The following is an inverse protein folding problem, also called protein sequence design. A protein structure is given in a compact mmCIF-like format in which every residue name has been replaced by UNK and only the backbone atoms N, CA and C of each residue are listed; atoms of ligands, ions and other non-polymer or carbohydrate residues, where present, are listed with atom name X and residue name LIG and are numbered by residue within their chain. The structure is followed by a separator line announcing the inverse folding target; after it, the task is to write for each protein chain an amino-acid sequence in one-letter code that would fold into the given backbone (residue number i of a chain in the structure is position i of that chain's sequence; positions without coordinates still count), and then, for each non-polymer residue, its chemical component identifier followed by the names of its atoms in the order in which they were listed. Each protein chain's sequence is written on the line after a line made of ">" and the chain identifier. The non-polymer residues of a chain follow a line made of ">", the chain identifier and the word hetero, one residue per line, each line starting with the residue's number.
data_IF_489012422601
#
_entry.id   IF_489012422601
#
_cell.length_a   1.000
_cell.length_b   1.000
_cell.length_c   1.000
_cell.angle_alpha   90.00
_cell.angle_beta   90.00
_cell.angle_gamma   90.00
#
_symmetry.space_group_name_H-M   'P 1'
#
loop_
_entity.id
_entity.type
_entity.pdbx_description
1 polymer ?
#
# COMPACT_ATOMS: atom_id res chain seq x y z
N UNK A 1 28.63 6.38 13.87
CA UNK A 1 27.51 7.26 13.96
C UNK A 1 27.39 6.89 11.99
N UNK A 2 28.08 6.50 11.65
CA UNK A 2 27.58 6.41 9.90
C UNK A 2 27.42 5.31 9.20
N UNK A 3 27.07 4.34 10.03
CA UNK A 3 26.10 3.52 9.66
C UNK A 3 24.41 3.53 10.27
N UNK A 4 24.81 4.29 11.01
CA UNK A 4 23.49 4.83 11.87
C UNK A 4 22.09 5.41 10.72
N UNK A 5 23.15 6.43 9.66
CA UNK A 5 22.72 7.24 9.24
C UNK A 5 22.37 6.79 7.89
N UNK A 6 23.58 5.81 7.31
CA UNK A 6 23.10 4.86 6.16
C UNK A 6 21.73 3.98 6.55
N UNK A 7 21.73 3.35 7.66
CA UNK A 7 20.16 2.48 7.90
C UNK A 7 19.14 3.77 8.16
N UNK A 8 19.03 4.75 8.82
CA UNK A 8 18.10 5.70 8.75
C UNK A 8 17.70 6.17 7.13
N UNK A 9 18.39 6.54 6.27
CA UNK A 9 18.32 6.85 4.69
C UNK A 9 17.69 5.09 3.85
N UNK A 10 18.12 4.27 4.50
CA UNK A 10 18.01 3.35 3.66
C UNK A 10 16.54 3.12 4.42
N UNK A 11 16.20 3.00 5.67
CA UNK A 11 14.45 2.43 5.72
C UNK A 11 13.63 3.76 5.87
N UNK A 12 13.84 5.12 5.30
CA UNK A 12 12.98 6.22 5.15
C UNK A 12 12.90 6.05 3.60
N UNK A 13 13.75 5.24 2.64
CA UNK A 13 13.75 5.46 1.39
C UNK A 13 12.58 4.51 0.96
N UNK A 14 12.82 2.97 1.38
CA UNK A 14 11.72 1.82 1.38
C UNK A 14 10.40 2.30 1.93
N UNK A 15 10.78 2.95 3.60
CA UNK A 15 8.87 3.37 3.85
C UNK A 15 8.10 4.36 3.15
N UNK A 16 8.71 5.64 2.38
CA UNK A 16 8.55 6.37 1.19
C UNK A 16 7.56 5.34 0.16
N UNK A 17 8.77 4.56 -0.39
CA UNK A 17 8.59 3.97 -1.50
C UNK A 17 6.80 2.86 -0.99
N UNK A 18 7.21 2.28 -0.49
CA UNK A 18 5.53 1.43 0.21
C UNK A 18 4.69 2.19 0.53
N UNK A 19 4.63 3.46 0.96
CA UNK A 19 3.83 4.54 1.41
C UNK A 19 3.24 4.76 -0.35
N UNK A 20 3.90 5.27 -1.17
CA UNK A 20 3.85 5.68 -2.74
C UNK A 20 2.81 4.38 -3.29
N UNK A 21 3.40 3.10 -3.10
CA UNK A 21 2.74 2.07 -3.62
C UNK A 21 1.09 1.91 -2.83
N UNK A 22 0.89 2.17 -1.45
CA UNK A 22 -0.15 2.32 -0.80
C UNK A 22 -1.16 3.12 -1.19
N UNK A 23 -0.78 4.33 -1.39
CA UNK A 23 -0.87 5.31 -2.35
C UNK A 23 -1.79 4.81 -3.63
N UNK A 24 -1.32 4.23 -4.53
CA UNK A 24 -1.46 3.66 -5.89
C UNK A 24 -2.49 2.44 -5.80
N UNK A 25 -2.10 1.97 -4.17
CA UNK A 25 -3.23 0.62 -4.15
C UNK A 25 -2.23 -0.60 -5.00
N UNK A 26 -0.85 -0.49 -5.27
CA UNK A 26 -0.17 -1.58 -5.91
C UNK A 26 0.43 -2.21 -4.95
N UNK A 27 1.02 -3.56 -5.26
CA UNK A 27 2.45 -4.35 -4.40
C UNK A 27 3.52 -4.00 -5.23
N UNK A 28 4.69 -4.42 -4.88
CA UNK A 28 6.08 -4.18 -5.21
C UNK A 28 5.91 -5.32 -6.58
N UNK A 29 5.21 -6.31 -6.75
CA UNK A 29 5.09 -7.54 -7.49
C UNK A 29 4.54 -6.19 -9.22
N UNK A 30 3.34 -5.64 -8.53
CA UNK A 30 2.38 -5.57 -9.37
C UNK A 30 3.11 -4.20 -9.75
N UNK A 31 4.05 -3.04 -9.09
CA UNK A 31 4.54 -2.15 -9.50
C UNK A 31 5.69 -1.84 -10.62
N UNK A 32 5.90 -3.34 -10.99
CA UNK A 32 7.05 -3.59 -12.38
C UNK A 32 5.96 -4.24 -13.88
N UNK A 33 4.95 -4.10 -13.55
CA UNK A 33 3.97 -3.69 -14.61
C UNK A 33 3.42 -2.16 -14.41
N UNK A 34 3.42 -1.12 -15.38
CA UNK A 34 2.90 -0.44 -15.22
C UNK A 34 1.34 -0.07 -15.32
N UNK A 35 0.75 -0.98 -15.27
CA UNK A 35 -0.70 -1.22 -14.71
C UNK A 35 -0.87 -1.47 -13.13
N UNK A 36 -2.83 -0.34 -12.95
CA UNK A 36 -2.76 -0.26 -11.85
C UNK A 36 -4.41 -0.92 -11.39
N UNK A 37 -4.89 -1.56 -11.66
CA UNK A 37 -6.00 -2.43 -12.20
C UNK A 37 -6.97 -2.37 -11.18
N UNK A 38 -6.53 -2.66 -9.60
CA UNK A 38 -7.02 -2.49 -8.35
C UNK A 38 -6.77 -0.96 -7.75
N UNK A 39 -6.59 -0.16 -8.43
CA UNK A 39 -6.94 1.48 -7.29
C UNK A 39 -7.60 2.09 -7.91
N UNK A 40 -8.38 2.22 -5.91
CA UNK A 40 -9.84 2.94 -5.68
C UNK A 40 -9.91 4.12 -5.11
N UNK A 41 -8.32 4.91 -6.09
CA UNK A 41 -8.22 6.10 -5.40
C UNK A 41 -7.37 6.47 -3.97
N UNK A 42 -6.86 7.40 -3.64
CA UNK A 42 -6.25 7.32 -2.54
C UNK A 42 -6.72 7.38 -0.77
N UNK A 43 -8.01 7.79 -0.70
CA UNK A 43 -8.61 7.09 0.59
C UNK A 43 -8.97 5.92 0.57
N UNK A 44 -9.42 5.27 -1.06
CA UNK A 44 -9.76 3.99 -0.74
C UNK A 44 -9.03 3.03 -0.49
N UNK A 45 -8.03 2.99 -0.93
CA UNK A 45 -6.38 2.85 -0.99
C UNK A 45 -5.62 2.72 0.22
N UNK A 46 -5.97 3.57 1.15
CA UNK A 46 -5.71 3.89 2.43
C UNK A 46 -6.87 3.24 3.43
N UNK A 47 -7.88 2.55 3.30
CA UNK A 47 -8.59 2.35 3.94
C UNK A 47 -8.69 0.78 3.36
N UNK A 48 -8.89 0.46 2.46
CA UNK A 48 -8.53 -1.16 1.92
C UNK A 48 -7.51 -1.57 2.50
N UNK A 49 -6.18 -1.09 2.82
CA UNK A 49 -5.06 -1.52 3.16
C UNK A 49 -5.16 -1.72 4.62
N UNK A 50 -5.39 -0.41 5.07
CA UNK A 50 -4.69 -0.08 7.15
C UNK A 50 -6.56 -0.35 7.62
N UNK A 51 -7.74 -0.91 6.96
CA UNK A 51 -8.93 -1.04 7.30
C UNK A 51 -9.94 0.04 7.51
N UNK A 52 -10.64 0.34 9.06
CA UNK A 52 -11.88 0.55 8.83
C UNK A 52 -11.27 2.10 9.52
N UNK A 53 -10.44 1.58 10.79
CA UNK A 53 -9.81 2.66 11.77
C UNK A 53 -8.20 2.42 11.27
N UNK A 54 -8.01 3.07 9.93
CA UNK A 54 -6.22 3.03 9.42
C UNK A 54 -5.89 4.40 10.23
N UNK A 55 -6.65 5.99 10.85
CA UNK A 55 -6.11 6.62 11.60
C UNK A 55 -6.24 6.53 13.24
N UNK A 56 -6.28 4.95 13.50
CA UNK A 56 -5.67 4.38 14.83
C UNK A 56 -4.58 3.57 14.53
N UNK A 57 -4.43 2.94 13.59
CA UNK A 57 -3.43 2.25 13.47
C UNK A 57 -1.71 2.77 12.93
N UNK A 58 -2.10 4.19 12.89
CA UNK A 58 -1.02 4.98 13.04
C UNK A 58 -0.78 5.31 14.23
N UNK A 59 -1.19 5.38 14.95
CA UNK A 59 -0.70 5.40 16.71
C UNK A 59 -0.10 4.30 17.25
N UNK A 60 -0.41 2.97 17.01
CA UNK A 60 -0.54 1.72 17.66
C UNK A 60 -0.57 0.56 16.60
N UNK A 61 0.20 -0.05 16.25
CA UNK A 61 -0.41 -1.46 15.44
C UNK A 61 -1.04 -2.44 16.11
N UNK A 62 -0.75 -2.26 17.45
CA UNK A 62 -1.75 -3.43 18.16
C UNK A 62 -2.79 -3.31 18.17
N UNK A 63 -3.70 -2.24 17.62
CA UNK A 63 -5.04 -1.53 17.64
C UNK A 63 -5.45 -1.77 16.44
N UNK A 64 -6.80 -3.76 16.73
CA UNK A 64 -7.29 -3.93 15.69
C UNK A 64 -8.18 -2.50 14.73
N UNK A 65 -7.34 -2.97 13.62
CA UNK A 65 -8.82 -2.27 12.24
C UNK A 65 -8.70 -3.27 11.65
N UNK A 66 -10.33 -3.51 11.72
CA UNK A 66 -10.99 -4.11 10.44
C UNK A 66 -11.22 -3.84 8.71
N UNK A 67 -10.09 -4.84 8.37
CA UNK A 67 -10.44 -4.83 6.71
C UNK A 67 -10.77 -4.99 6.06
N UNK A 68 -11.61 -4.88 4.95
CA UNK A 68 -12.42 -4.57 4.37
C UNK A 68 -13.23 -5.66 3.07
N UNK A 69 -11.76 -6.67 2.99
CA UNK A 69 -11.43 -7.73 2.08
C UNK A 69 -10.98 -9.14 2.57
N UNK A 70 -11.14 -9.96 1.88
CA UNK A 70 -10.76 -11.57 2.32
C UNK A 70 -9.54 -11.86 1.93
N UNK A 71 -8.85 -11.09 1.41
CA UNK A 71 -7.22 -11.00 0.80
C UNK A 71 -7.24 -12.01 -0.44
N UNK A 72 -8.39 -12.33 -1.15
CA UNK A 72 -8.87 -13.20 -2.04
C UNK A 72 -9.01 -11.98 -3.14
N UNK A 73 -10.76 -11.55 -3.04
CA UNK A 73 -10.88 -11.46 -3.95
C UNK A 73 -11.28 -9.37 -3.60
N UNK A 74 -10.56 -8.84 -4.85
CA UNK A 74 -10.29 -7.14 -4.94
C UNK A 74 -10.94 -6.71 -5.82
N UNK A 75 -11.69 -5.29 -5.88
CA UNK A 75 -12.01 -4.55 -6.73
C UNK A 75 -11.54 -4.32 -7.39
N UNK A 76 -11.94 -4.57 -9.32
CA UNK A 76 -11.63 -4.03 -10.30
C UNK A 76 -11.58 -2.84 -10.51
N UNK A 77 -10.92 -1.28 -10.71
CA UNK A 77 -11.43 -0.30 -11.36
C UNK A 77 -10.42 -0.45 -12.64
N UNK A 78 -9.46 -0.78 -13.00
CA UNK A 78 -9.20 -0.97 -14.54
C UNK A 78 -9.43 -2.10 -15.39
N UNK A 79 -8.10 -1.87 -17.01
CA UNK A 79 -8.67 -3.46 -17.57
C UNK A 79 -7.20 -4.30 -16.90
N UNK A 80 -8.11 -5.25 -16.84
CA UNK A 80 -7.27 -6.49 -16.72
C UNK A 80 -6.86 -7.42 -17.78
N UNK A 81 -6.97 -6.88 -19.36
CA UNK A 81 -6.45 -7.39 -20.02
C UNK A 81 -5.01 -7.07 -20.52
N UNK A 82 -3.89 -7.84 -20.85
CA UNK A 82 -2.72 -8.35 -21.19
C UNK A 82 -2.44 -7.09 -22.68
N UNK A 83 -1.77 -5.90 -22.23
CA UNK A 83 -1.07 -5.65 -23.20
C UNK A 83 -0.64 -5.97 -24.39
N UNK A 84 -0.93 -6.33 -25.44
CA UNK A 84 -0.91 -7.13 -26.72
C UNK A 84 0.43 -6.98 -26.95
#
# INVERSE_FOLDING_TARGET
>A
ADTCVVGFLLVSAFFFFHLFLLCRGQTTREWYSSRHPYSLGLLGNLRHTLGLRWYLCWLCPLIPSPMPGDGINFQVTGSLEPTR
#
